data_IF_092455556423
#
_entry.id   IF_092455556423
#
_cell.length_a   1.000
_cell.length_b   1.000
_cell.length_c   1.000
_cell.angle_alpha   90.00
_cell.angle_beta   90.00
_cell.angle_gamma   90.00
#
_symmetry.space_group_name_H-M   'P 1'
#
loop_
_entity.id
_entity.type
_entity.pdbx_description
1 polymer ?
#
# COMPACT_ATOMS: atom_id res chain seq x y z
N UNK A 1 6.69 -12.58 7.98
CA UNK A 1 5.14 -11.75 8.23
C UNK A 1 4.10 -12.58 7.28
N UNK A 2 2.81 -12.11 7.02
CA UNK A 2 2.03 -12.58 6.45
C UNK A 2 2.00 -12.29 4.83
N UNK A 3 3.02 -11.35 4.57
CA UNK A 3 3.38 -10.82 3.15
C UNK A 3 4.28 -11.91 2.73
N UNK A 4 5.27 -11.72 3.13
CA UNK A 4 6.24 -12.81 3.26
C UNK A 4 6.08 -14.06 2.72
N UNK A 5 5.22 -14.78 3.55
CA UNK A 5 4.63 -15.66 3.43
C UNK A 5 3.87 -16.12 2.22
N UNK A 6 3.00 -15.73 1.98
CA UNK A 6 1.95 -15.34 0.88
C UNK A 6 2.88 -15.34 -0.48
N UNK A 7 4.13 -13.99 -0.43
CA UNK A 7 5.23 -13.86 -1.42
C UNK A 7 6.11 -15.62 -1.89
N UNK A 8 6.46 -16.10 -0.59
CA UNK A 8 7.41 -17.31 -0.74
C UNK A 8 6.73 -18.59 -1.51
N UNK A 9 4.97 -18.38 -1.48
CA UNK A 9 4.03 -19.23 -1.95
C UNK A 9 3.77 -18.63 -3.53
N UNK A 10 4.37 -17.74 -3.84
CA UNK A 10 4.08 -16.86 -5.30
C UNK A 10 2.61 -16.25 -4.81
N UNK A 11 1.77 -15.86 -4.15
CA UNK A 11 0.80 -15.48 -4.18
C UNK A 11 1.01 -13.46 -3.89
N UNK A 12 0.31 -12.98 -4.56
CA UNK A 12 0.25 -11.38 -4.59
C UNK A 12 -0.70 -10.92 -3.35
N UNK A 13 -0.71 -9.98 -2.78
CA UNK A 13 -1.15 -9.66 -1.68
C UNK A 13 -1.96 -8.24 -1.53
N UNK A 14 -3.02 -7.87 -1.07
CA UNK A 14 -3.77 -6.71 -0.72
C UNK A 14 -4.47 -6.80 0.23
N UNK A 15 -4.47 -5.86 0.83
CA UNK A 15 -5.58 -5.96 2.41
C UNK A 15 -6.80 -4.85 1.52
N UNK A 16 -8.08 -5.05 2.24
CA UNK A 16 -9.20 -4.49 2.40
C UNK A 16 -9.84 -3.93 3.72
N UNK A 17 -10.68 -2.75 3.28
CA UNK A 17 -10.94 -1.28 4.95
C UNK A 17 -9.53 -0.89 5.15
N UNK A 18 -8.71 -0.47 4.06
CA UNK A 18 -8.21 0.40 4.55
C UNK A 18 -8.46 2.21 4.85
N UNK A 19 -8.56 2.62 5.35
CA UNK A 19 -8.69 4.19 5.30
C UNK A 19 -8.64 4.81 3.74
N UNK A 20 -9.35 5.34 2.68
CA UNK A 20 -9.45 5.74 1.61
C UNK A 20 -9.47 7.55 1.23
N UNK A 21 -10.53 8.06 2.68
CA UNK A 21 -10.81 9.40 2.39
C UNK A 21 -8.87 9.92 2.98
N UNK A 22 -8.68 11.02 1.69
CA UNK A 22 -7.71 11.72 1.53
C UNK A 22 -7.26 12.28 3.43
N UNK A 23 -6.23 11.83 4.26
CA UNK A 23 -5.41 12.55 5.13
C UNK A 23 -4.88 11.32 5.84
N UNK A 24 -3.90 12.40 7.10
CA UNK A 24 -2.91 11.61 7.95
C UNK A 24 -2.74 9.89 8.00
N UNK A 25 -4.46 9.27 8.39
CA UNK A 25 -4.31 8.37 8.54
C UNK A 25 -4.52 7.40 7.28
N UNK A 26 -4.79 7.98 6.09
CA UNK A 26 -4.32 7.02 4.77
C UNK A 26 -3.19 6.99 4.83
N UNK A 27 -2.60 7.84 4.68
CA UNK A 27 -0.97 8.06 4.04
C UNK A 27 -0.16 7.29 5.22
N UNK A 28 -0.43 6.81 6.85
CA UNK A 28 0.42 6.50 7.33
C UNK A 28 -0.14 4.88 7.12
N UNK A 29 -0.92 4.79 6.94
CA UNK A 29 -1.51 3.42 6.48
C UNK A 29 -0.93 2.90 5.42
N UNK A 30 -0.95 3.89 4.06
CA UNK A 30 -0.18 3.49 3.07
C UNK A 30 1.17 3.38 3.21
N UNK A 31 1.52 4.11 3.88
CA UNK A 31 3.19 3.95 4.05
C UNK A 31 3.90 2.49 4.91
N UNK A 32 2.82 1.84 5.57
CA UNK A 32 2.89 0.81 6.19
C UNK A 32 3.06 -0.29 5.83
N UNK A 33 1.36 0.11 4.74
CA UNK A 33 1.74 -1.36 3.30
C UNK A 33 2.60 -1.44 2.97
N UNK A 34 3.34 -0.25 2.11
CA UNK A 34 4.21 0.33 1.36
C UNK A 34 5.43 -0.74 1.67
N UNK A 35 5.43 -0.20 3.29
CA UNK A 35 7.38 -0.90 3.74
C UNK A 35 6.84 -2.22 4.26
N UNK A 36 6.08 -2.95 4.10
CA UNK A 36 5.69 -4.11 4.14
C UNK A 36 5.30 -4.83 3.11
N UNK A 37 5.60 -4.36 1.95
CA UNK A 37 5.75 -4.89 0.63
C UNK A 37 4.77 -5.10 -0.29
N UNK A 38 3.75 -5.01 0.05
CA UNK A 38 2.00 -5.39 -0.54
C UNK A 38 2.23 -5.35 -2.28
N UNK A 39 1.42 -5.87 -2.91
CA UNK A 39 1.43 -5.98 -4.33
C UNK A 39 0.50 -5.04 -4.74
N UNK A 40 -0.58 -4.52 -4.22
CA UNK A 40 -1.46 -3.20 -4.38
C UNK A 40 -1.92 -2.80 -3.31
N UNK A 41 -1.93 -1.03 -3.26
CA UNK A 41 -2.94 -0.55 -2.29
C UNK A 41 -4.51 -0.13 -3.21
N UNK A 42 -5.67 -0.25 -2.34
CA UNK A 42 -6.49 -0.44 -2.81
C UNK A 42 -7.34 1.45 -2.09
N UNK A 43 -7.73 1.98 -3.30
CA UNK A 43 -7.67 3.18 -3.10
C UNK A 43 -8.96 3.46 -4.65
N UNK A 44 -9.65 4.57 -4.03
CA UNK A 44 -10.76 5.53 -5.11
C UNK A 44 -9.86 5.88 -6.06
N UNK A 45 -8.89 7.31 -5.17
CA UNK A 45 -8.34 7.78 -5.31
C UNK A 45 -6.74 7.70 -6.11
N UNK A 46 -6.93 7.52 -7.59
CA UNK A 46 -5.78 6.95 -8.31
C UNK A 46 -4.32 8.13 -8.53
N UNK A 47 -4.82 9.43 -8.46
CA UNK A 47 -4.59 10.32 -8.62
C UNK A 47 -3.31 10.73 -7.28
N UNK A 48 -4.17 10.58 -6.15
CA UNK A 48 -3.28 10.47 -4.88
C UNK A 48 -2.62 9.35 -4.55
N UNK A 49 -3.24 8.46 -4.80
CA UNK A 49 -2.09 7.14 -5.36
C UNK A 49 -0.80 7.50 -5.69
N UNK A 50 -0.53 8.23 -7.22
CA UNK A 50 -0.05 7.89 -8.15
C UNK A 50 1.23 9.19 -6.79
N UNK A 51 1.01 10.91 -6.92
CA UNK A 51 1.35 11.24 -5.93
C UNK A 51 2.16 10.75 -4.62
N UNK A 52 1.90 10.13 -3.82
CA UNK A 52 1.75 9.46 -2.63
C UNK A 52 3.00 8.46 -3.41
N UNK A 53 2.98 7.68 -3.74
CA UNK A 53 4.21 6.65 -4.45
C UNK A 53 5.41 7.45 -5.35
N UNK A 54 5.35 8.53 -5.77
CA UNK A 54 6.28 9.14 -6.60
C UNK A 54 6.71 10.00 -5.15
N UNK A 55 6.23 10.13 -4.29
CA UNK A 55 6.87 11.10 -2.85
C UNK A 55 7.69 10.14 -2.09
N UNK A 56 7.32 8.98 -2.31
CA UNK A 56 8.02 7.47 -1.51
C UNK A 56 8.72 6.07 -2.30
N UNK A 57 8.81 6.38 -3.51
CA UNK A 57 9.64 5.19 -4.21
C UNK A 57 11.19 5.50 -4.36
N UNK A 58 11.99 5.59 -3.30
CA UNK A 58 13.10 5.61 -3.81
C UNK A 58 13.69 5.26 -5.05
N UNK A 59 14.72 5.43 -6.13
CA UNK A 59 14.87 5.17 -7.08
C UNK A 59 16.52 4.14 -6.86
#
# INVERSE_FOLDING_TARGET
DIVGAAHARGQRVRFWATPDVAGPARDAVWGELLAAGVDHLNTDDLAGLEAFLDAHWEV
#
